data_IF_963551021662
#
_entry.id   IF_963551021662
#
_cell.length_a   1.000
_cell.length_b   1.000
_cell.length_c   1.000
_cell.angle_alpha   90.00
_cell.angle_beta   90.00
_cell.angle_gamma   90.00
#
_symmetry.space_group_name_H-M   'P 1'
#
loop_
_entity.id
_entity.type
_entity.pdbx_description
1 polymer ?
#
# COMPACT_ATOMS: atom_id res chain seq x y z
N UNK A 1 20.67 1.15 4.58
CA UNK A 1 19.20 0.46 5.07
C UNK A 1 19.28 -0.58 4.32
N UNK A 2 18.75 -1.40 4.68
CA UNK A 2 18.59 -2.64 4.06
C UNK A 2 17.26 -3.06 4.07
N UNK A 3 17.68 -3.37 2.02
CA UNK A 3 16.32 -3.81 1.13
C UNK A 3 15.77 -5.24 1.44
N UNK A 4 14.51 -5.21 1.09
CA UNK A 4 13.85 -6.44 1.41
C UNK A 4 14.27 -7.84 1.01
N UNK A 5 14.71 -8.97 1.46
CA UNK A 5 14.79 -10.20 0.65
C UNK A 5 13.76 -10.03 -0.67
N UNK A 6 14.39 -11.12 -1.77
CA UNK A 6 13.58 -11.63 -2.34
C UNK A 6 11.78 -12.18 -2.22
N UNK A 7 12.20 -13.09 -1.31
CA UNK A 7 11.37 -13.53 -0.52
C UNK A 7 10.38 -12.90 -0.26
N UNK A 8 10.35 -11.36 0.82
CA UNK A 8 9.77 -10.95 1.43
C UNK A 8 9.08 -9.90 -0.02
N UNK A 9 9.88 -9.26 -1.12
CA UNK A 9 9.23 -8.72 -2.43
C UNK A 9 7.98 -9.51 -2.83
N UNK A 10 8.26 -10.51 -2.97
CA UNK A 10 7.19 -11.68 -3.44
C UNK A 10 6.07 -12.10 -2.91
N UNK A 11 6.38 -12.52 -1.36
CA UNK A 11 5.52 -12.35 -0.32
C UNK A 11 4.16 -10.66 -0.15
N UNK A 12 4.93 -10.16 -0.28
CA UNK A 12 4.30 -8.54 -0.25
C UNK A 12 3.72 -8.61 -1.39
N UNK A 13 3.54 -8.46 -2.60
CA UNK A 13 3.20 -8.49 -4.45
C UNK A 13 1.97 -9.41 -4.00
N UNK A 14 2.42 -10.28 -3.51
CA UNK A 14 1.05 -12.05 -3.46
C UNK A 14 0.24 -11.19 -2.52
N UNK A 15 0.30 -10.71 -1.33
CA UNK A 15 -0.62 -10.26 -0.22
C UNK A 15 -1.19 -9.25 -0.95
N UNK A 16 -0.59 -7.88 -1.41
CA UNK A 16 -1.55 -7.19 -1.28
C UNK A 16 -2.49 -7.35 -2.80
N UNK A 17 -2.38 -8.58 -3.53
CA UNK A 17 -3.43 -8.63 -4.70
C UNK A 17 -4.00 -9.60 -4.33
N UNK A 18 -3.88 -10.45 -3.61
CA UNK A 18 -4.72 -11.29 -3.04
C UNK A 18 -5.87 -10.67 -1.78
N UNK A 19 -5.34 -9.36 -1.36
CA UNK A 19 -6.34 -8.59 -0.26
C UNK A 19 -7.15 -8.08 -1.18
N UNK A 20 -6.64 -7.28 -2.19
CA UNK A 20 -7.21 -6.44 -3.10
C UNK A 20 -8.11 -7.47 -3.94
N UNK A 21 -8.11 -8.26 -4.29
CA UNK A 21 -9.14 -9.23 -4.79
C UNK A 21 -10.52 -9.37 -3.70
N UNK A 22 -9.80 -9.50 -2.54
CA UNK A 22 -11.44 -9.73 -1.49
C UNK A 22 -11.88 -8.97 -1.58
N UNK A 23 -10.86 -7.69 -0.92
CA UNK A 23 -11.47 -6.61 -0.33
C UNK A 23 -11.86 -4.90 -1.10
N UNK A 24 -11.24 -5.12 -2.77
CA UNK A 24 -11.35 -3.98 -3.30
C UNK A 24 -11.43 -4.42 -4.58
N UNK A 25 -12.76 -4.75 -5.09
CA UNK A 25 -13.26 -5.69 -6.79
C UNK A 25 -12.53 -4.54 -7.56
N UNK A 26 -12.41 -3.46 -7.51
CA UNK A 26 -12.81 -2.19 -8.38
C UNK A 26 -11.56 -2.46 -8.80
N UNK A 27 -9.94 -2.64 -8.53
CA UNK A 27 -8.87 -3.19 -8.44
C UNK A 27 -8.85 -3.91 -9.65
N UNK A 28 -7.74 -3.92 -10.99
CA UNK A 28 -7.95 -5.25 -11.32
C UNK A 28 -6.50 -5.94 -10.72
N UNK A 29 -5.35 -5.13 -10.38
CA UNK A 29 -4.15 -5.12 -9.70
C UNK A 29 -3.66 -4.61 -9.15
N UNK A 30 -2.58 -4.88 -8.20
CA UNK A 30 -1.76 -4.01 -7.49
C UNK A 30 -0.29 -4.23 -7.92
N UNK A 31 0.07 -2.75 -8.37
CA UNK A 31 1.45 -3.62 -8.78
C UNK A 31 2.34 -2.64 -7.95
N UNK A 32 3.68 -3.18 -7.70
CA UNK A 32 4.52 -2.93 -6.27
C UNK A 32 6.07 -3.08 -7.12
N UNK A 33 6.78 -1.36 -6.75
CA UNK A 33 7.82 -1.12 -7.38
C UNK A 33 8.45 -0.95 -6.11
N UNK A 34 9.92 -1.84 -6.23
CA UNK A 34 10.96 -1.97 -5.17
C UNK A 34 12.22 -0.67 -5.46
N UNK A 35 12.22 -0.01 -4.48
CA UNK A 35 13.68 1.22 -4.25
C UNK A 35 14.52 1.37 -2.76
N UNK A 36 15.25 0.54 -2.80
CA UNK A 36 15.88 0.56 -1.92
C UNK A 36 15.37 -0.02 -0.92
N UNK A 37 14.92 0.20 0.35
CA UNK A 37 13.93 -0.07 1.61
C UNK A 37 12.58 0.14 1.59
N UNK A 38 12.13 0.82 0.66
CA UNK A 38 11.00 1.02 0.17
C UNK A 38 9.94 0.28 -0.88
N UNK A 39 8.83 0.02 -0.70
CA UNK A 39 7.94 -0.50 -1.98
C UNK A 39 6.94 0.75 -2.28
N UNK A 40 6.85 1.07 -3.37
CA UNK A 40 5.58 1.95 -3.58
C UNK A 40 4.68 1.18 -4.83
N UNK A 41 2.67 1.66 -4.05
CA UNK A 41 2.22 0.87 -4.30
C UNK A 41 1.07 1.36 -5.19
N UNK A 42 1.20 0.99 -6.56
CA UNK A 42 -0.17 1.65 -6.99
C UNK A 42 -1.07 0.25 -7.76
N UNK A 43 -2.28 1.45 -7.48
CA UNK A 43 -3.39 0.52 -8.23
C UNK A 43 -3.81 0.57 -9.81
N UNK A 44 -3.92 -0.53 -10.34
CA UNK A 44 -4.69 -0.82 -11.66
C UNK A 44 -6.21 -0.61 -11.85
N UNK A 45 -6.29 0.17 -11.94
CA UNK A 45 -8.40 0.49 -12.58
C UNK A 45 -8.69 -0.44 -13.98
N UNK A 46 -10.01 -0.90 -14.09
CA UNK A 46 -10.62 -1.45 -15.02
C UNK A 46 -10.32 -0.70 -16.56
N UNK A 47 -10.27 0.69 -16.47
CA UNK A 47 -10.10 0.96 -17.78
C UNK A 47 -8.59 1.68 -18.69
N UNK A 48 -7.43 0.66 -17.56
CA UNK A 48 -6.38 0.95 -17.72
C UNK A 48 -5.49 1.81 -17.24
N UNK A 49 -6.34 2.75 -16.36
CA UNK A 49 -5.09 3.86 -15.53
C UNK A 49 -4.70 3.51 -14.51
N UNK A 50 -3.79 3.71 -13.81
CA UNK A 50 -2.86 3.87 -12.86
C UNK A 50 -3.05 4.58 -11.63
N UNK A 51 -3.39 4.53 -10.43
CA UNK A 51 -3.53 5.59 -9.46
C UNK A 51 -2.43 4.77 -8.38
N UNK A 52 -1.80 5.96 -8.00
CA UNK A 52 -0.50 6.13 -6.83
C UNK A 52 -1.56 5.71 -5.61
N UNK A 53 -1.02 4.82 -4.76
CA UNK A 53 -1.72 4.76 -3.08
C UNK A 53 -0.85 5.25 -2.13
N UNK A 54 0.37 4.70 -2.03
CA UNK A 54 0.74 4.69 -0.85
C UNK A 54 2.67 4.08 -1.32
N UNK A 55 3.35 4.59 -0.07
CA UNK A 55 4.44 3.97 0.10
C UNK A 55 5.18 3.34 1.47
N UNK A 56 5.57 2.01 1.34
CA UNK A 56 5.66 1.07 2.11
C UNK A 56 7.04 0.66 2.41
N UNK A 57 7.75 1.32 3.99
CA UNK A 57 9.11 0.99 4.03
C UNK A 57 9.50 -0.18 5.28
N UNK A 58 10.31 -0.66 4.62
CA UNK A 58 10.52 -2.13 5.51
C UNK A 58 11.76 -1.64 6.30
N UNK A 59 11.27 -2.24 7.56
CA UNK A 59 11.74 -2.67 8.89
C UNK A 59 12.73 -3.56 9.42
N UNK A 60 12.42 -4.90 8.65
CA UNK A 60 13.11 -5.36 8.57
C UNK A 60 12.40 -7.05 9.26
N UNK A 61 10.82 -7.02 9.11
CA UNK A 61 9.89 -7.73 8.90
C UNK A 61 8.64 -7.99 8.17
N UNK A 62 8.37 -8.85 7.42
CA UNK A 62 7.81 -9.23 6.32
C UNK A 62 5.84 -8.64 6.40
N UNK A 63 6.13 -8.51 8.11
CA UNK A 63 4.34 -7.85 8.91
C UNK A 63 4.21 -7.04 8.68
N UNK A 64 5.52 -5.84 9.10
CA UNK A 64 5.14 -4.72 9.29
C UNK A 64 5.93 -3.42 9.07
N UNK A 65 5.47 -2.81 8.06
CA UNK A 65 5.63 -1.78 6.71
C UNK A 65 5.51 -0.20 7.39
N UNK A 66 6.66 0.43 7.58
CA UNK A 66 6.32 1.91 7.43
C UNK A 66 5.06 2.41 6.53
N UNK A 67 3.99 3.51 6.96
CA UNK A 67 3.33 3.81 6.12
C UNK A 67 3.16 5.03 5.54
N UNK A 68 3.58 5.53 4.47
CA UNK A 68 3.21 6.91 4.00
C UNK A 68 1.99 7.32 2.46
N UNK A 69 1.63 7.97 3.02
CA UNK A 69 0.19 8.32 2.02
C UNK A 69 0.34 8.85 0.71
N UNK A 70 0.07 8.83 -0.70
CA UNK A 70 0.82 9.73 -1.77
C UNK A 70 -0.37 11.11 -1.51
N UNK A 71 0.62 11.81 -1.75
CA UNK A 71 0.15 13.69 -2.05
C UNK A 71 -0.11 13.36 -3.10
N UNK A 72 -1.42 13.74 -4.02
CA UNK A 72 -1.45 13.79 -5.68
C UNK A 72 -1.33 15.57 -5.90
N UNK A 73 -1.37 16.23 -4.81
CA UNK A 73 -1.38 18.13 -4.69
C UNK A 73 0.31 18.17 -5.02
N UNK A 74 1.10 17.08 -4.48
CA UNK A 74 2.66 17.35 -4.09
C UNK A 74 3.39 16.49 -5.05
N UNK A 75 2.62 15.22 -5.71
CA UNK A 75 3.50 14.34 -6.73
C UNK A 75 4.50 13.88 -5.38
N UNK A 76 4.41 13.78 -3.87
CA UNK A 76 5.04 12.67 -3.45
C UNK A 76 4.62 12.15 -2.23
N UNK A 77 5.19 11.32 -1.39
CA UNK A 77 4.86 10.71 0.15
C UNK A 77 4.97 11.16 1.07
N UNK A 78 4.04 11.34 1.97
CA UNK A 78 4.07 11.68 3.26
C UNK A 78 3.79 11.00 4.50
N UNK A 79 4.76 10.23 5.23
CA UNK A 79 4.89 9.67 6.19
C UNK A 79 3.46 10.22 7.34
N UNK A 80 2.38 9.33 7.14
CA UNK A 80 1.26 8.89 7.60
C UNK A 80 0.50 7.79 8.93
N UNK A 81 -0.09 8.12 9.60
CA UNK A 81 -0.67 7.20 10.38
C UNK A 81 -1.92 5.90 9.79
N UNK A 82 -1.95 4.97 10.06
CA UNK A 82 -2.69 4.31 9.55
C UNK A 82 -3.98 4.26 10.76
N UNK A 83 -5.46 4.29 10.56
CA UNK A 83 -6.93 4.45 10.99
C UNK A 83 -6.49 3.87 12.14
N UNK A 84 -5.56 3.20 12.93
CA UNK A 84 -5.58 2.75 14.17
C UNK A 84 -4.37 3.56 14.97
N UNK A 85 -3.60 4.57 14.55
CA UNK A 85 -3.29 6.01 15.35
C UNK A 85 -1.63 5.16 15.16
N UNK A 86 -1.50 4.17 14.69
CA UNK A 86 0.00 3.44 14.32
C UNK A 86 0.95 4.20 13.36
N UNK A 87 1.85 4.35 12.98
CA UNK A 87 2.99 4.64 11.94
C UNK A 87 3.28 3.68 11.16
N UNK A 88 3.21 2.39 11.29
CA UNK A 88 3.04 1.06 10.59
C UNK A 88 2.30 0.27 11.20
N UNK A 89 2.02 -0.89 10.11
CA UNK A 89 1.25 -1.92 10.15
C UNK A 89 1.49 -3.00 9.12
N UNK A 90 0.31 -3.82 9.02
CA UNK A 90 0.55 -4.55 8.15
C UNK A 90 -0.04 -3.88 6.15
N UNK A 91 0.67 -4.87 5.71
CA UNK A 91 0.44 -4.28 3.68
C UNK A 91 -1.17 -3.98 3.59
N UNK A 92 -1.70 -4.96 4.28
CA UNK A 92 -3.25 -4.97 4.44
C UNK A 92 -3.95 -4.01 5.13
N UNK A 93 -3.55 -3.27 6.08
CA UNK A 93 -3.74 -2.20 6.50
C UNK A 93 -3.50 -1.10 5.67
N UNK A 94 -2.34 -1.15 5.10
CA UNK A 94 -1.99 0.13 4.28
C UNK A 94 -2.48 0.19 3.32
N UNK A 95 -2.97 -0.72 2.53
CA UNK A 95 -3.37 -0.86 1.23
C UNK A 95 -5.09 0.40 1.35
N UNK A 96 -5.71 -0.69 2.78
CA UNK A 96 -7.33 -0.36 2.59
C UNK A 96 -6.60 1.05 3.07
N UNK A 97 -6.37 1.69 4.13
CA UNK A 97 -6.22 3.38 4.40
C UNK A 97 -6.03 3.81 3.05
N UNK A 98 -5.33 3.72 2.02
CA UNK A 98 -4.81 4.33 0.87
C UNK A 98 -6.14 4.22 0.02
N UNK A 99 -6.59 3.12 -0.23
CA UNK A 99 -7.98 3.12 -1.27
C UNK A 99 -8.63 3.38 -0.15
N UNK A 100 -8.99 3.20 0.74
CA UNK A 100 -10.21 4.17 0.98
C UNK A 100 -10.35 5.62 0.56
N UNK A 101 -8.97 6.36 0.78
CA UNK A 101 -8.87 7.73 0.18
C UNK A 101 -8.96 7.75 -0.81
N UNK A 102 -8.49 6.87 -1.75
CA UNK A 102 -8.42 7.24 -3.84
C UNK A 102 -9.71 6.52 -4.25
N UNK A 103 -10.04 5.56 -3.68
CA UNK A 103 -11.62 4.84 -4.01
C UNK A 103 -12.79 5.44 -3.74
N UNK A 104 -12.59 6.27 -2.14
CA UNK A 104 -13.97 7.33 -2.19
C UNK A 104 -14.73 6.11 -1.20
N UNK A 105 -13.89 5.14 -0.54
CA UNK A 105 -14.95 3.61 0.66
C UNK A 105 -14.39 4.70 1.92
N UNK A 106 -15.39 5.51 3.23
CA UNK A 106 -14.95 5.52 4.10
C UNK A 106 -15.07 4.43 4.95
N UNK A 107 -15.80 3.73 4.43
CA UNK A 107 -15.51 2.38 5.37
C UNK A 107 -14.35 1.96 6.12
N UNK A 108 -13.40 1.69 4.83
CA UNK A 108 -11.91 1.35 5.39
C UNK A 108 -11.15 2.11 6.29
N UNK A 109 -12.14 3.29 7.16
CA UNK A 109 -11.39 4.04 7.86
C UNK A 109 -12.05 3.62 9.24
N UNK A 110 -13.14 2.95 9.16
CA UNK A 110 -14.00 2.59 10.15
C UNK A 110 -13.03 1.04 10.74
N UNK A 111 -13.31 1.20 12.26
CA UNK A 111 -12.33 -0.11 12.91
C UNK A 111 -13.05 -1.38 13.10
#
# INVERSE_FOLDING_TARGET
>A
MKAPPESTKNSLTQRLNSHARARWPDLVGVEVRFRANFAYLDGRLPDGSITRLCRLRYGGSAHTWGFAIYRASHDDYEDSFLPNGHPAGSPEEALDCACGLYLNDPSAWLP
#
